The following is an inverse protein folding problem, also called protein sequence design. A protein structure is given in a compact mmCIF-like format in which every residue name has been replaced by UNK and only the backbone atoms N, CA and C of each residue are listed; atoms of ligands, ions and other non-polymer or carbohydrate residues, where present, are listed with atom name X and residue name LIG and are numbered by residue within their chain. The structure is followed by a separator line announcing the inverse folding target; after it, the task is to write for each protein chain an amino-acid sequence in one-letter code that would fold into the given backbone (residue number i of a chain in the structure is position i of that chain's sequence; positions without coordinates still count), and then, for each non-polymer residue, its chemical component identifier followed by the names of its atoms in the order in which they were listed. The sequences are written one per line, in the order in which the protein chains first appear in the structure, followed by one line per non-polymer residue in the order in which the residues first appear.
data_IF_798711822334
#
_entry.id   IF_798711822334
#
_cell.length_a   1.000
_cell.length_b   1.000
_cell.length_c   1.000
_cell.angle_alpha   90.00
_cell.angle_beta   90.00
_cell.angle_gamma   90.00
#
_symmetry.space_group_name_H-M   'P 1'
#
loop_
_entity.id
_entity.type
_entity.pdbx_description
1 polymer ?
#
# COMPACT_ATOMS: atom_id res chain seq x y z
N UNK A 1 20.34 3.29 -3.27
CA UNK A 1 20.07 3.88 -4.76
C UNK A 1 18.69 4.64 -3.99
N UNK A 2 18.85 5.85 -5.02
CA UNK A 2 17.62 6.87 -4.81
C UNK A 2 17.31 6.55 -6.45
N UNK A 3 15.79 6.28 -6.62
CA UNK A 3 14.95 6.47 -7.62
C UNK A 3 14.75 7.80 -8.20
N UNK A 4 15.17 7.84 -9.48
CA UNK A 4 14.68 8.92 -10.06
C UNK A 4 14.00 9.00 -11.05
N UNK A 5 12.64 8.35 -10.95
CA UNK A 5 11.50 8.32 -12.03
C UNK A 5 10.55 7.41 -11.08
N UNK A 6 9.11 7.60 -10.67
CA UNK A 6 7.87 6.67 -10.18
C UNK A 6 7.39 5.65 -10.64
N UNK A 7 8.12 5.77 -12.26
CA UNK A 7 7.95 4.22 -12.83
C UNK A 7 8.67 3.25 -12.49
N UNK A 8 9.95 3.36 -11.48
CA UNK A 8 10.96 2.73 -10.59
C UNK A 8 10.14 1.93 -9.58
N UNK A 9 10.06 0.71 -9.10
CA UNK A 9 8.78 -0.18 -8.15
C UNK A 9 9.40 -0.02 -6.91
N UNK A 10 9.07 0.46 -6.23
CA UNK A 10 9.21 -0.08 -4.44
C UNK A 10 9.38 -1.46 -4.16
N UNK A 11 10.27 -1.51 -3.58
CA UNK A 11 10.25 -2.85 -2.84
C UNK A 11 9.85 -3.12 -1.40
N UNK A 12 9.76 -2.09 -0.98
CA UNK A 12 9.33 -2.42 0.59
C UNK A 12 8.29 -1.34 1.06
N UNK A 13 7.93 -1.45 2.21
CA UNK A 13 6.22 -0.41 2.68
C UNK A 13 6.84 1.06 2.63
N UNK A 14 8.35 1.79 3.31
CA UNK A 14 8.93 2.50 3.34
C UNK A 14 9.14 3.23 1.55
N UNK A 15 9.40 2.27 0.98
CA UNK A 15 9.31 3.05 -0.35
C UNK A 15 8.26 3.12 -1.43
N UNK A 16 7.42 2.36 -0.55
CA UNK A 16 5.84 2.78 -1.32
C UNK A 16 5.51 3.85 -0.46
N UNK A 17 5.74 4.00 0.26
CA UNK A 17 5.27 5.53 1.20
C UNK A 17 6.17 7.03 0.51
N UNK A 18 7.29 6.78 0.28
CA UNK A 18 8.06 7.61 -0.38
C UNK A 18 7.77 7.71 -1.66
N UNK A 19 7.33 6.91 -2.38
CA UNK A 19 6.56 6.90 -3.94
C UNK A 19 5.35 7.74 -4.10
N UNK A 20 4.79 7.65 -2.96
CA UNK A 20 3.14 8.24 -2.76
C UNK A 20 3.42 9.77 -2.21
N UNK A 21 4.71 9.90 -1.88
CA UNK A 21 5.00 11.29 -1.14
C UNK A 21 5.38 11.89 -2.23
N UNK A 22 6.46 11.39 -3.08
CA UNK A 22 6.56 12.02 -4.47
C UNK A 22 5.67 12.18 -5.46
N UNK A 23 4.70 11.35 -5.52
CA UNK A 23 3.73 11.49 -6.45
C UNK A 23 2.88 12.65 -6.28
N UNK A 24 2.90 12.85 -5.05
CA UNK A 24 1.91 13.99 -4.71
C UNK A 24 2.74 15.08 -5.07
N UNK A 25 4.03 15.62 -4.97
CA UNK A 25 4.50 16.49 -5.77
C UNK A 25 3.92 18.03 -4.78
N UNK A 26 3.97 19.06 -5.78
CA UNK A 26 4.01 20.69 -5.04
C UNK A 26 2.32 20.92 -5.73
N UNK A 27 1.65 19.97 -6.58
CA UNK A 27 0.24 20.00 -6.64
C UNK A 27 -0.13 18.47 -6.40
N UNK A 28 -0.73 18.61 -5.10
CA UNK A 28 -0.97 17.14 -4.65
C UNK A 28 -2.42 17.25 -5.38
N UNK A 29 -3.56 17.71 -5.42
CA UNK A 29 -5.16 17.51 -6.12
C UNK A 29 -4.90 16.80 -7.62
N UNK A 30 -3.74 17.97 -8.49
CA UNK A 30 -3.84 17.50 -9.61
C UNK A 30 -3.24 16.08 -9.96
N UNK A 31 -2.25 15.84 -9.44
CA UNK A 31 -1.36 14.64 -9.23
C UNK A 31 -2.30 13.95 -8.96
N UNK A 32 -3.17 13.87 -7.97
CA UNK A 32 -3.76 12.24 -7.27
C UNK A 32 -4.38 12.32 -8.15
N UNK A 33 -5.38 13.56 -8.76
CA UNK A 33 -6.93 13.12 -9.22
C UNK A 33 -6.09 12.29 -10.81
N UNK A 34 -5.06 12.69 -11.04
CA UNK A 34 -4.30 12.26 -12.65
C UNK A 34 -3.91 10.86 -12.67
N UNK A 35 -3.68 10.46 -11.41
CA UNK A 35 -3.34 9.18 -11.18
C UNK A 35 -4.91 8.40 -10.47
N UNK A 36 -5.79 9.02 -9.79
CA UNK A 36 -7.01 8.45 -9.33
C UNK A 36 -7.58 8.07 -11.11
N UNK A 37 -7.68 9.01 -12.02
CA UNK A 37 -8.33 9.18 -13.34
C UNK A 37 -7.71 7.56 -14.08
N UNK A 38 -6.49 7.48 -14.25
CA UNK A 38 -5.28 6.84 -14.23
C UNK A 38 -5.87 4.85 -13.71
N UNK A 39 -5.69 4.91 -12.59
CA UNK A 39 -6.19 3.70 -11.76
C UNK A 39 -7.71 3.33 -12.27
N UNK A 40 -8.61 3.99 -12.51
CA UNK A 40 -10.12 3.68 -12.67
C UNK A 40 -10.08 3.39 -14.11
N UNK A 41 -9.32 4.11 -15.26
CA UNK A 41 -9.37 3.82 -16.29
C UNK A 41 -8.57 2.14 -16.62
N UNK A 42 -7.82 2.23 -16.15
CA UNK A 42 -7.14 1.22 -16.30
C UNK A 42 -7.66 -0.83 -15.34
N UNK A 43 -8.72 0.10 -14.49
CA UNK A 43 -9.35 -1.31 -14.25
C UNK A 43 -10.72 -1.15 -14.69
N UNK A 44 -11.39 -0.24 -14.59
CA UNK A 44 -12.75 -0.34 -15.62
C UNK A 44 -13.22 -1.13 -16.63
N UNK A 45 -12.22 -1.54 -17.31
CA UNK A 45 -12.17 -2.60 -18.70
C UNK A 45 -11.80 -3.73 -18.32
N UNK A 46 -11.34 -4.35 -17.09
CA UNK A 46 -10.72 -5.65 -16.51
C UNK A 46 -11.49 -6.36 -16.66
N UNK A 47 -11.64 -7.53 -17.24
CA UNK A 47 -12.75 -8.82 -16.77
C UNK A 47 -12.68 -8.97 -15.60
N UNK A 48 -13.52 -9.77 -15.09
CA UNK A 48 -13.12 -10.49 -13.49
C UNK A 48 -12.34 -11.83 -14.26
N UNK A 49 -11.29 -12.36 -13.84
CA UNK A 49 -10.69 -13.97 -14.07
C UNK A 49 -9.31 -13.16 -14.65
N UNK A 50 -8.18 -14.05 -14.92
CA UNK A 50 -6.25 -13.32 -14.82
C UNK A 50 -6.15 -12.90 -15.95
N UNK A 51 -5.92 -11.91 -15.84
CA UNK A 51 -5.34 -11.29 -17.13
C UNK A 51 -3.90 -10.97 -16.84
N UNK A 52 -3.07 -10.89 -17.95
CA UNK A 52 -1.38 -11.12 -17.81
C UNK A 52 -1.57 -9.65 -18.42
N UNK A 53 -0.72 -8.71 -17.44
CA UNK A 53 0.06 -7.04 -18.05
C UNK A 53 1.52 -7.23 -17.53
N UNK A 54 2.35 -7.68 -18.66
CA UNK A 54 3.76 -8.01 -18.42
C UNK A 54 4.54 -6.97 -17.24
N UNK A 55 4.27 -6.05 -17.80
CA UNK A 55 4.26 -4.45 -16.76
C UNK A 55 4.44 -5.02 -15.22
N UNK A 56 2.89 -5.59 -15.30
CA UNK A 56 2.44 -5.63 -13.58
C UNK A 56 2.94 -6.61 -12.87
N UNK A 57 2.77 -7.60 -14.14
CA UNK A 57 3.87 -9.12 -13.29
C UNK A 57 5.17 -9.17 -12.47
N UNK A 58 5.69 -8.09 -13.00
CA UNK A 58 7.80 -7.75 -12.42
C UNK A 58 7.16 -7.16 -11.38
N UNK A 59 5.90 -6.21 -11.02
CA UNK A 59 5.85 -5.70 -9.74
C UNK A 59 4.97 -6.21 -8.98
N UNK A 60 4.02 -6.85 -9.18
CA UNK A 60 3.60 -8.54 -8.31
C UNK A 60 4.70 -9.14 -7.49
N UNK A 61 5.58 -9.70 -8.67
CA UNK A 61 7.24 -10.45 -8.34
C UNK A 61 7.64 -9.66 -6.80
N UNK A 62 7.78 -8.61 -7.02
CA UNK A 62 8.13 -7.45 -6.28
C UNK A 62 7.38 -7.29 -4.49
N UNK A 63 6.32 -7.40 -5.35
CA UNK A 63 5.34 -7.23 -3.16
C UNK A 63 5.03 -8.55 -3.29
N UNK A 64 5.02 -10.03 -4.08
CA UNK A 64 4.54 -11.55 -3.06
C UNK A 64 6.59 -11.42 -2.78
N UNK A 65 7.56 -11.03 -3.37
CA UNK A 65 8.69 -11.59 -2.46
C UNK A 65 8.46 -10.74 -0.93
N UNK A 66 8.19 -9.48 -1.18
CA UNK A 66 8.56 -8.30 0.08
C UNK A 66 7.71 -9.11 1.52
N UNK A 67 6.46 -9.81 0.91
CA UNK A 67 5.08 -10.28 1.86
C UNK A 67 5.74 -11.71 2.48
N UNK A 68 6.59 -12.38 1.53
CA UNK A 68 6.72 -13.63 1.64
C UNK A 68 8.34 -13.78 3.01
N UNK A 69 8.74 -12.19 3.46
CA UNK A 69 9.41 -11.94 4.39
C UNK A 69 9.20 -12.92 5.75
N UNK A 70 10.09 -13.29 6.85
CA UNK A 70 9.64 -13.89 7.72
C UNK A 70 8.93 -13.70 9.15
N UNK A 71 9.04 -11.95 8.64
CA UNK A 71 8.06 -11.23 9.50
C UNK A 71 6.83 -10.96 9.63
N UNK A 72 6.33 -11.00 8.13
CA UNK A 72 5.37 -10.83 7.19
C UNK A 72 4.47 -11.99 7.38
N UNK A 73 5.09 -13.32 6.47
CA UNK A 73 4.85 -14.12 6.04
C UNK A 73 3.53 -15.21 7.46
N UNK A 74 3.96 -14.47 8.97
CA UNK A 74 3.31 -15.32 9.64
C UNK A 74 1.89 -14.57 10.00
N UNK A 75 1.87 -13.48 9.81
CA UNK A 75 0.61 -12.29 10.01
C UNK A 75 -0.48 -13.11 9.08
N UNK A 76 -2.15 -12.68 9.98
CA UNK A 76 -3.05 -13.64 9.38
C UNK A 76 -3.65 -12.92 8.20
N UNK A 77 -3.10 -11.74 8.27
CA UNK A 77 -3.62 -10.73 6.74
C UNK A 77 -2.88 -10.74 5.48
N UNK A 78 -1.58 -11.10 5.60
CA UNK A 78 -0.42 -11.23 4.86
C UNK A 78 -1.01 -12.55 4.21
N UNK A 79 -0.61 -13.58 4.89
CA UNK A 79 -1.24 -14.97 4.51
C UNK A 79 -2.37 -15.09 3.25
N UNK A 80 -3.83 -14.20 3.93
CA UNK A 80 -4.58 -13.98 3.11
C UNK A 80 -4.48 -13.66 1.75
N UNK A 81 -3.19 -12.32 1.82
CA UNK A 81 -3.07 -11.66 0.26
C UNK A 81 -2.23 -12.89 -0.08
N UNK A 82 -1.08 -13.66 0.36
CA UNK A 82 -0.28 -14.05 -0.45
C UNK A 82 -1.06 -15.74 -0.89
N UNK A 83 -2.20 -15.86 -0.69
CA UNK A 83 -2.91 -16.98 -0.97
C UNK A 83 -3.69 -16.71 -2.38
N UNK A 84 -3.99 -14.93 -2.38
CA UNK A 84 -4.61 -14.88 -4.00
C UNK A 84 -3.13 -14.75 -4.82
N UNK A 85 -2.05 -14.39 -4.51
CA UNK A 85 -1.06 -14.34 -5.37
C UNK A 85 -1.34 -15.58 -5.90
N UNK A 86 -1.12 -17.12 -5.39
CA UNK A 86 -0.67 -18.75 -5.53
C UNK A 86 -1.80 -18.74 -5.89
N UNK A 87 -3.46 -18.46 -5.95
CA UNK A 87 -4.94 -18.87 -6.76
C UNK A 87 -5.21 -18.08 -7.61
N UNK A 88 -5.47 -18.95 -8.77
CA UNK A 88 -6.23 -18.26 -9.70
C UNK A 88 -7.73 -18.61 -9.03
N UNK A 89 -8.33 -16.70 -8.94
CA UNK A 89 -10.01 -17.02 -8.15
C UNK A 89 -10.44 -17.82 -9.73
N UNK A 90 -11.25 -18.96 -8.69
CA UNK A 90 -11.92 -19.66 -9.99
C UNK A 90 -13.57 -18.35 -9.62
N UNK A 91 -13.77 -18.45 -11.04
CA UNK A 91 -15.29 -17.51 -11.40
C UNK A 91 -16.50 -17.90 -10.82
N UNK A 92 -16.69 -18.88 -9.68
CA UNK A 92 -17.39 -19.37 -8.61
C UNK A 92 -16.84 -19.37 -7.32
N UNK A 93 -17.41 -18.44 -6.28
CA UNK A 93 -16.71 -18.67 -4.86
C UNK A 93 -17.89 -19.65 -4.38
N UNK A 94 -16.97 -20.89 -4.03
CA UNK A 94 -18.44 -21.41 -3.13
C UNK A 94 -18.87 -21.11 -1.89
N UNK A 95 -20.11 -20.57 -2.03
CA UNK A 95 -20.83 -19.60 -0.97
C UNK A 95 -20.67 -20.43 0.42
N UNK A 96 -19.88 -21.41 0.88
CA UNK A 96 -19.62 -21.81 2.23
C UNK A 96 -19.06 -21.24 3.42
N UNK A 97 -18.00 -20.40 2.81
CA UNK A 97 -16.90 -19.27 3.72
C UNK A 97 -17.76 -17.92 4.19
N UNK A 98 -18.58 -18.43 4.81
CA UNK A 98 -18.34 -17.26 6.01
C UNK A 98 -17.55 -17.03 6.64
N UNK A 99 -17.17 -16.59 6.57
CA UNK A 99 -15.90 -16.56 7.44
C UNK A 99 -16.15 -15.27 8.91
N UNK A 100 -15.98 -15.19 9.94
CA UNK A 100 -15.90 -14.52 10.92
C UNK A 100 -15.18 -13.23 10.73
N UNK A 101 -15.43 -12.28 10.85
CA UNK A 101 -15.18 -10.42 10.73
C UNK A 101 -15.58 -9.94 9.30
N UNK A 102 -15.54 -8.66 9.52
CA UNK A 102 -15.86 -7.72 8.77
C UNK A 102 -14.90 -7.88 7.14
N UNK A 103 -14.11 -8.80 6.71
CA UNK A 103 -13.79 -8.96 5.82
C UNK A 103 -14.75 -10.34 4.84
N UNK A 104 -15.96 -9.22 4.31
CA UNK A 104 -16.07 -10.01 2.84
C UNK A 104 -15.57 -9.62 1.83
N UNK A 105 -14.44 -9.92 1.06
CA UNK A 105 -13.78 -9.67 0.15
C UNK A 105 -14.76 -10.46 -0.58
N UNK A 106 -15.54 -9.26 -2.00
CA UNK A 106 -16.41 -9.31 -3.16
C UNK A 106 -15.32 -9.99 -4.24
N UNK A 107 -14.02 -10.56 -3.87
CA UNK A 107 -12.95 -11.17 -4.65
C UNK A 107 -13.26 -11.78 -6.46
N UNK A 108 -14.46 -11.19 -6.60
CA UNK A 108 -14.71 -12.15 -7.74
C UNK A 108 -15.79 -10.67 -8.67
N UNK A 109 -15.59 -9.81 -8.32
CA UNK A 109 -16.84 -8.64 -8.70
C UNK A 109 -15.81 -7.21 -9.24
N UNK A 110 -16.03 -6.79 -10.46
CA UNK A 110 -15.38 -5.56 -10.66
C UNK A 110 -15.88 -4.46 -9.50
N UNK A 111 -15.29 -4.38 -9.12
CA UNK A 111 -15.64 -3.14 -7.78
C UNK A 111 -15.93 -1.74 -8.56
N UNK A 112 -15.11 -1.46 -9.23
CA UNK A 112 -15.18 -0.03 -10.04
C UNK A 112 -16.57 -0.62 -10.96
N UNK A 113 -16.87 -1.40 -11.29
CA UNK A 113 -18.24 -1.85 -12.28
C UNK A 113 -19.71 -2.20 -10.51
N UNK A 114 -19.55 -2.98 -10.07
CA UNK A 114 -20.03 -3.16 -9.14
C UNK A 114 -20.45 -2.42 -7.91
N UNK A 115 -19.46 -1.32 -7.62
CA UNK A 115 -19.79 -0.20 -6.45
C UNK A 115 -19.83 1.13 -7.48
N UNK A 116 -19.71 1.19 -8.18
CA UNK A 116 -19.68 2.23 -9.10
C UNK A 116 -18.88 3.40 -8.79
N UNK A 117 -17.74 2.71 -7.96
CA UNK A 117 -16.33 3.86 -8.06
C UNK A 117 -15.95 4.33 -8.86
N UNK A 118 -16.28 5.64 -8.87
CA UNK A 118 -15.55 6.68 -9.59
C UNK A 118 -14.10 6.72 -9.68
N UNK A 119 -13.59 7.68 -10.23
CA UNK A 119 -12.36 8.27 -10.65
C UNK A 119 -11.76 9.48 -9.02
N UNK A 120 -13.25 10.47 -9.34
CA UNK A 120 -13.03 10.92 -8.14
C UNK A 120 -12.54 10.17 -6.67
N UNK A 121 -13.81 9.15 -6.13
CA UNK A 121 -13.38 8.02 -5.13
C UNK A 121 -12.12 7.87 -5.09
N UNK A 122 -11.53 7.80 -6.16
CA UNK A 122 -10.38 7.13 -6.04
C UNK A 122 -8.97 7.91 -5.83
N UNK A 123 -9.41 9.27 -6.20
CA UNK A 123 -8.18 10.15 -6.01
C UNK A 123 -8.75 10.58 -4.41
N UNK A 124 -9.97 10.66 -4.10
CA UNK A 124 -10.05 11.60 -2.64
C UNK A 124 -9.46 10.05 -1.26
N UNK A 125 -9.42 9.00 -1.52
CA UNK A 125 -9.29 7.90 -1.02
C UNK A 125 -7.56 7.96 -1.18
N UNK A 126 -7.29 8.10 -2.36
CA UNK A 126 -5.42 8.38 -2.43
C UNK A 126 -5.11 9.65 -1.60
N UNK A 127 -5.74 10.53 -1.75
CA UNK A 127 -5.59 11.81 -0.72
C UNK A 127 -5.41 11.46 0.60
N UNK A 128 -6.40 10.30 0.95
CA UNK A 128 -6.18 10.20 2.46
C UNK A 128 -5.11 9.16 2.95
N UNK A 129 -4.85 8.31 2.20
CA UNK A 129 -3.56 7.76 2.11
C UNK A 129 -2.75 8.42 2.13
N UNK A 130 -2.38 9.02 1.60
CA UNK A 130 -0.75 10.65 1.20
C UNK A 130 -0.84 10.66 2.43
N UNK A 131 -1.87 11.64 3.04
CA UNK A 131 -1.93 12.45 4.24
C UNK A 131 -1.47 11.14 5.24
N UNK A 132 -2.16 10.23 5.39
CA UNK A 132 -1.95 9.34 6.67
C UNK A 132 -0.24 9.14 6.70
N UNK A 133 0.32 8.88 5.49
CA UNK A 133 1.66 7.97 4.96
C UNK A 133 2.25 9.31 5.49
N UNK A 134 1.89 10.86 5.19
CA UNK A 134 2.83 11.96 5.40
C UNK A 134 2.79 12.03 7.32
N UNK A 135 1.53 12.01 7.86
CA UNK A 135 1.15 11.89 9.11
C UNK A 135 2.17 11.45 9.93
N UNK A 136 1.61 10.02 9.71
CA UNK A 136 3.08 8.48 10.14
C UNK A 136 4.94 9.22 9.67
N UNK A 137 4.92 9.34 8.67
CA UNK A 137 6.42 9.90 8.42
C UNK A 137 6.89 11.29 9.65
N UNK A 138 5.80 11.90 9.37
CA UNK A 138 6.26 13.35 10.63
C UNK A 138 6.69 12.66 12.23
N UNK A 139 5.66 11.75 12.67
CA UNK A 139 5.81 11.26 13.69
C UNK A 139 7.25 10.12 13.95
N UNK A 140 7.56 9.69 12.67
CA UNK A 140 8.42 8.51 12.98
C UNK A 140 9.83 8.79 12.64
N UNK A 141 9.86 9.60 11.72
CA UNK A 141 11.38 10.50 10.86
C UNK A 141 12.08 10.95 11.83
N UNK A 142 13.70 11.08 12.01
CA UNK A 142 14.38 11.90 12.18
C UNK A 142 14.64 12.79 10.56
N UNK A 143 14.30 14.37 10.89
CA UNK A 143 14.19 15.35 9.25
C UNK A 143 15.49 15.06 9.16
N UNK A 144 16.71 15.14 10.18
CA UNK A 144 18.12 14.75 9.71
C UNK A 144 18.79 13.94 9.08
N UNK A 145 18.50 12.45 9.42
CA UNK A 145 18.47 11.54 8.83
C UNK A 145 17.90 10.42 8.18
N UNK A 146 16.82 11.12 8.02
CA UNK A 146 15.55 10.26 6.92
C UNK A 146 15.92 10.44 5.47
N UNK A 147 16.06 9.30 4.65
CA UNK A 147 16.33 9.84 3.02
C UNK A 147 15.61 9.45 2.45
N UNK A 148 14.32 9.84 1.61
CA UNK A 148 13.52 9.44 0.55
C UNK A 148 13.93 8.62 -0.18
N UNK A 149 13.52 7.02 -0.55
CA UNK A 149 14.07 6.66 -1.94
C UNK A 149 13.79 6.98 -3.26
N UNK A 150 13.12 7.97 -3.06
CA UNK A 150 12.97 8.99 -4.53
C UNK A 150 13.70 10.13 -4.32
N UNK A 151 14.21 10.81 -5.24
CA UNK A 151 14.46 12.02 -5.48
C UNK A 151 13.61 13.32 -6.13
N UNK A 152 14.23 14.33 -6.23
CA UNK A 152 12.98 15.46 -6.56
C UNK A 152 13.21 15.67 -8.01
N UNK A 153 13.57 14.47 -8.43
CA UNK A 153 13.38 14.22 -10.03
C UNK A 153 12.07 13.56 -10.69
N UNK A 154 11.88 12.56 -9.17
CA UNK A 154 10.97 11.76 -9.44
C UNK A 154 9.29 12.21 -9.64
N UNK A 155 9.12 13.02 -10.00
CA UNK A 155 7.81 13.93 -9.98
C UNK A 155 6.68 13.31 -11.36
N UNK A 156 5.53 13.44 -10.89
CA UNK A 156 4.25 13.29 -11.65
C UNK A 156 4.59 13.58 -13.20
N UNK A 157 4.92 14.69 -13.12
CA UNK A 157 5.33 16.00 -14.59
C UNK A 157 6.52 15.14 -15.36
N UNK A 158 7.34 14.70 -14.64
CA UNK A 158 8.67 14.36 -15.13
C UNK A 158 8.78 12.67 -15.42
N UNK A 159 7.58 11.70 -14.60
CA UNK A 159 7.43 9.96 -14.93
C UNK A 159 6.13 9.83 -15.22
N UNK A 160 5.27 10.58 -14.88
CA UNK A 160 3.78 9.80 -15.29
C UNK A 160 3.37 10.71 -16.25
N UNK A 161 3.09 12.00 -16.81
CA UNK A 161 2.29 12.86 -17.44
C UNK A 161 2.44 11.92 -18.87
N UNK A 162 3.73 11.34 -19.70
CA UNK A 162 3.18 11.04 -20.81
C UNK A 162 2.40 9.59 -20.61
N UNK A 163 2.55 8.93 -19.83
CA UNK A 163 2.17 7.55 -19.45
C UNK A 163 1.70 7.47 -18.14
N UNK A 164 0.68 8.15 -18.26
CA UNK A 164 -0.48 7.71 -16.94
C UNK A 164 -0.47 6.37 -17.04
N UNK A 165 -0.57 5.68 -17.17
CA UNK A 165 -0.98 4.31 -16.88
C UNK A 165 -0.14 2.96 -16.57
N UNK A 166 1.26 3.35 -16.85
CA UNK A 166 2.37 3.21 -16.72
C UNK A 166 2.62 3.72 -14.91
N UNK A 167 2.48 4.39 -14.39
CA UNK A 167 2.08 4.78 -12.85
C UNK A 167 0.83 4.12 -12.53
N UNK A 168 -0.59 3.89 -13.15
CA UNK A 168 -1.28 3.24 -12.47
C UNK A 168 -0.38 1.94 -12.19
N UNK A 169 -0.12 1.09 -13.39
CA UNK A 169 0.17 -0.22 -13.07
C UNK A 169 1.22 -0.35 -11.83
N UNK A 170 2.39 0.48 -11.61
CA UNK A 170 2.59 0.37 -11.01
C UNK A 170 2.63 0.78 -9.45
N UNK A 171 1.24 1.67 -9.56
CA UNK A 171 0.46 1.84 -7.89
C UNK A 171 -0.52 0.27 -7.32
N UNK A 172 -0.84 -0.23 -9.03
CA UNK A 172 -2.11 -1.52 -8.45
C UNK A 172 -0.87 -2.31 -8.23
N UNK A 173 0.72 -2.67 -8.60
CA UNK A 173 1.44 -3.25 -8.31
C UNK A 173 1.98 -3.79 -6.85
N UNK A 174 1.91 -2.38 -6.30
CA UNK A 174 2.89 -2.49 -5.54
C UNK A 174 1.43 -2.14 -4.24
N UNK A 175 0.54 -2.14 -4.17
CA UNK A 175 -1.17 -1.93 -3.85
C UNK A 175 -1.20 -2.94 -2.71
N UNK A 176 -0.69 -4.27 -2.99
CA UNK A 176 -0.71 -5.60 -1.91
C UNK A 176 0.20 -5.30 -0.57
N UNK A 177 1.36 -4.76 -1.08
CA UNK A 177 2.39 -4.54 -0.27
C UNK A 177 2.14 -3.51 0.80
N UNK A 178 1.31 -2.21 0.01
CA UNK A 178 1.66 -0.93 0.52
C UNK A 178 0.00 -1.14 1.85
N UNK A 179 -0.91 -1.97 0.96
CA UNK A 179 -1.85 -2.15 2.13
C UNK A 179 -1.78 -3.27 2.81
N UNK A 180 -0.65 -4.08 3.14
CA UNK A 180 -0.15 -4.98 4.58
C UNK A 180 0.41 -4.50 5.08
N UNK A 181 1.65 -3.62 4.40
CA UNK A 181 2.14 -2.59 5.31
C UNK A 181 1.40 -1.53 6.23
N UNK A 182 0.22 -0.91 5.90
CA UNK A 182 -0.73 0.12 6.66
C UNK A 182 -1.59 -0.61 7.59
N UNK A 183 -2.10 -2.01 6.94
CA UNK A 183 -2.83 -2.89 8.18
C UNK A 183 -1.96 -3.31 8.96
N UNK A 184 -0.82 -3.30 9.20
CA UNK A 184 0.17 -4.24 9.99
C UNK A 184 0.49 -2.60 11.42
N UNK A 185 1.12 -1.81 10.65
CA UNK A 185 0.86 -0.62 10.93
C UNK A 185 -0.59 -0.24 12.22
N UNK A 186 -1.54 -0.23 11.90
CA UNK A 186 -2.72 0.02 11.95
C UNK A 186 -2.89 -1.19 13.21
N UNK A 187 -2.56 -2.47 13.14
CA UNK A 187 -3.20 -3.52 14.09
C UNK A 187 -1.88 -3.23 15.24
N UNK A 188 -0.67 -2.94 14.91
CA UNK A 188 0.60 -2.53 16.09
C UNK A 188 -0.07 -1.41 17.00
N UNK A 189 -0.63 -0.37 16.46
CA UNK A 189 -1.12 0.78 16.70
C UNK A 189 -2.52 0.49 17.66
N UNK A 190 -3.43 -0.36 17.83
CA UNK A 190 -4.43 -0.66 18.13
C UNK A 190 -4.17 -1.72 19.56
N UNK A 191 -2.94 -2.23 19.43
CA UNK A 191 -2.52 -3.55 20.43
C UNK A 191 -1.83 -3.03 21.39
N UNK A 192 -1.66 -2.28 21.59
CA UNK A 192 -0.29 -1.85 22.76
C UNK A 192 0.56 -2.37 22.59
N UNK A 193 1.03 -2.56 20.99
CA UNK A 193 2.10 -3.19 20.45
C UNK A 193 3.51 -2.64 20.56
N UNK A 194 3.44 -1.06 20.86
CA UNK A 194 4.74 -0.72 20.92
C UNK A 194 4.86 -0.64 22.39
N UNK A 195 5.13 -1.44 23.23
CA UNK A 195 5.75 -1.83 24.27
C UNK A 195 6.94 -1.40 24.78
N UNK A 196 7.12 -1.08 26.00
CA UNK A 196 8.61 -1.10 26.23
C UNK A 196 9.85 -1.23 25.19
N UNK A 197 11.13 -0.55 24.66
CA UNK A 197 11.66 -1.58 24.13
C UNK A 197 12.24 -2.56 24.17
N UNK A 198 12.50 -3.34 25.07
CA UNK A 198 12.94 -4.38 26.04
C UNK A 198 11.46 -5.97 25.57
N UNK A 199 10.51 -5.50 25.71
CA UNK A 199 9.44 -6.42 25.76
C UNK A 199 9.51 -7.07 24.16
N UNK A 200 8.90 -8.14 24.33
CA UNK A 200 8.67 -9.03 23.15
C UNK A 200 7.71 -8.27 22.08
N UNK A 201 6.95 -7.56 22.20
CA UNK A 201 6.16 -6.64 21.15
C UNK A 201 7.00 -5.88 20.56
N UNK A 202 7.73 -4.37 21.47
CA UNK A 202 8.75 -3.56 21.07
C UNK A 202 9.73 -4.50 20.27
N UNK A 203 10.02 -5.35 20.31
CA UNK A 203 11.18 -6.01 19.50
C UNK A 203 10.40 -6.57 18.56
N UNK A 204 9.27 -7.15 18.06
CA UNK A 204 8.80 -7.56 16.92
C UNK A 204 8.26 -6.28 16.04
N UNK A 205 8.04 -5.01 16.61
CA UNK A 205 8.23 -3.83 15.98
C UNK A 205 8.76 -3.23 15.54
N UNK A 206 10.06 -2.91 16.09
CA UNK A 206 11.15 -2.73 15.64
C UNK A 206 11.85 -3.74 14.29
N UNK A 207 11.17 -5.23 14.49
CA UNK A 207 11.93 -6.07 13.79
C UNK A 207 11.04 -6.09 12.19
N UNK A 208 9.68 -5.50 12.39
CA UNK A 208 8.86 -5.19 11.05
C UNK A 208 9.55 -3.92 10.83
N UNK A 209 9.78 -2.55 11.23
CA UNK A 209 9.84 -1.51 11.10
C UNK A 209 11.11 -1.56 9.93
N UNK A 210 12.20 -2.49 10.61
CA UNK A 210 13.02 -2.82 10.11
C UNK A 210 12.84 -3.44 8.14
N UNK A 211 11.91 -4.94 8.64
CA UNK A 211 11.17 -5.40 7.50
C UNK A 211 10.71 -4.38 6.57
N UNK A 212 10.12 -3.02 6.74
CA UNK A 212 9.24 -2.20 5.98
C UNK A 212 10.51 -1.05 5.36
N UNK A 213 11.76 -1.30 5.63
CA UNK A 213 12.42 -0.23 4.60
C UNK A 213 13.33 0.97 5.77
N UNK A 214 12.72 0.84 6.92
CA UNK A 214 13.06 1.82 7.62
C UNK A 214 14.46 1.54 8.29
N UNK A 215 15.93 2.08 8.83
CA UNK A 215 16.72 2.18 9.62
C UNK A 215 16.57 3.05 10.63
N UNK A 216 17.49 2.78 11.81
CA UNK A 216 17.50 2.91 13.00
C UNK A 216 17.46 4.28 13.09
N UNK A 217 18.81 4.64 12.32
CA UNK A 217 18.96 5.73 12.13
C UNK A 217 17.94 7.12 11.59
N UNK A 218 17.19 6.45 11.10
CA UNK A 218 15.87 7.02 9.95
C UNK A 218 15.05 7.68 11.15
N UNK A 219 14.80 7.13 11.91
CA UNK A 219 13.78 7.38 12.97
C UNK A 219 14.03 8.15 14.41
N UNK A 220 13.51 8.71 14.94
CA UNK A 220 13.15 9.46 15.65
C UNK A 220 13.72 9.05 16.68
N UNK A 221 14.28 9.73 17.72
CA UNK A 221 14.85 9.39 19.28
C UNK A 221 13.53 9.41 20.35
N UNK A 222 13.35 8.51 20.82
CA UNK A 222 12.12 8.75 22.04
C UNK A 222 11.22 8.69 21.60
N UNK A 223 10.59 8.05 20.23
CA UNK A 223 9.44 7.63 19.88
C UNK A 223 8.30 6.90 20.82
N UNK A 224 7.36 7.85 20.91
CA UNK A 224 6.05 7.00 22.07
C UNK A 224 5.28 5.95 21.31
N UNK A 225 4.34 5.56 21.85
CA UNK A 225 3.44 4.54 21.39
C UNK A 225 2.15 5.38 20.70
N UNK A 226 2.06 6.26 21.83
CA UNK A 226 0.99 7.64 21.63
C UNK A 226 1.52 8.06 19.90
N UNK A 227 2.34 8.57 20.06
CA UNK A 227 2.81 9.02 18.43
C UNK A 227 2.60 8.29 17.43
N UNK A 228 3.00 7.00 17.49
CA UNK A 228 2.44 5.86 16.42
C UNK A 228 1.15 5.44 16.35
N UNK A 229 0.46 5.29 17.38
CA UNK A 229 -1.18 5.47 17.26
C UNK A 229 -1.74 6.98 16.68
N UNK A 230 -1.08 7.87 17.17
CA UNK A 230 -1.74 9.28 16.45
C UNK A 230 -1.31 9.20 15.10
N UNK A 231 -0.51 8.92 14.60
CA UNK A 231 -0.19 8.76 13.27
C UNK A 231 -0.92 7.97 12.60
N UNK A 232 -2.04 6.83 12.98
CA UNK A 232 -2.08 5.59 12.09
C UNK A 232 -3.71 5.87 12.71
N UNK A 233 -4.14 6.95 13.18
CA UNK A 233 -5.53 6.90 13.67
C UNK A 233 -6.17 7.91 12.40
N UNK A 234 -5.76 8.61 11.69
CA UNK A 234 -6.73 8.99 10.81
C UNK A 234 -6.65 7.98 9.08
N UNK A 235 -6.42 6.70 9.67
CA UNK A 235 -6.45 5.55 8.69
C UNK A 235 -7.38 4.83 9.12
N UNK A 236 -8.41 4.89 8.27
CA UNK A 236 -9.12 4.53 8.73
C UNK A 236 -9.57 3.17 7.97
N UNK A 237 -10.84 2.70 8.47
CA UNK A 237 -11.40 1.51 7.70
C UNK A 237 -11.73 1.70 6.13
N UNK A 238 -12.24 2.33 5.85
CA UNK A 238 -12.57 2.61 4.64
C UNK A 238 -11.66 3.01 3.82
N UNK A 239 -10.83 3.78 3.98
CA UNK A 239 -8.98 3.73 3.14
C UNK A 239 -8.82 2.63 2.64
N UNK A 240 -8.16 1.45 3.56
CA UNK A 240 -7.63 -0.10 3.72
C UNK A 240 -8.95 -0.63 2.83
N UNK A 241 -10.30 -0.67 3.20
CA UNK A 241 -11.40 -1.05 1.95
C UNK A 241 -11.22 -0.61 0.32
N UNK A 242 -10.78 0.44 0.33
CA UNK A 242 -10.68 1.03 -1.08
C UNK A 242 -9.17 0.60 -1.47
N UNK A 243 -8.06 0.73 -0.59
CA UNK A 243 -6.40 0.34 -1.09
C UNK A 243 -6.69 -1.54 -1.24
N UNK A 244 -7.66 -2.37 -0.79
CA UNK A 244 -7.90 -3.67 -0.79
C UNK A 244 -8.45 -3.73 -2.25
N UNK A 245 -9.42 -3.12 -2.57
CA UNK A 245 -9.98 -2.95 -3.83
C UNK A 245 -9.04 -2.74 -4.77
N UNK A 246 -8.57 -1.65 -4.65
CA UNK A 246 -7.28 -0.91 -6.17
C UNK A 246 -6.21 -2.17 -6.05
N UNK A 247 -5.82 -3.24 -5.10
CA UNK A 247 -5.15 -4.04 -5.39
C UNK A 247 -5.57 -5.13 -6.81
N UNK A 248 -6.78 -4.82 -7.54
CA UNK A 248 -6.90 -5.67 -8.32
C UNK A 248 -7.14 -7.01 -8.27
N UNK A 249 -7.70 -7.93 -7.40
CA UNK A 249 -7.40 -9.16 -6.98
C UNK A 249 -8.42 -9.65 -8.10
N UNK A 250 -9.74 -9.27 -8.64
CA UNK A 250 -10.64 -10.02 -9.36
C UNK A 250 -9.79 -10.20 -10.50
N UNK A 251 -9.05 -9.27 -10.92
CA UNK A 251 -8.60 -9.07 -12.56
C UNK A 251 -7.36 -9.85 -12.75
N UNK A 252 -6.59 -9.57 -11.35
CA UNK A 252 -4.93 -9.77 -11.99
C UNK A 252 -4.26 -10.87 -11.47
N UNK A 253 -5.06 -11.58 -10.08
CA UNK A 253 -4.27 -12.63 -8.95
C UNK A 253 -5.09 -14.09 -9.08
#
# INVERSE_FOLDING_TARGET
MVFNSLTEAPRNVKECIDWLIALRGTDAEKNLKALGTAVHTFLADKPVGKMQVPALEKIKKISKQFLKKPCLKKLRHVKVILGKFNKSLHKNPDKRFKRPFHFQPIDNENVIQTKGVTAIDIAENLADVVSGCEKFLRFIKNPDQYRSAYSSEATWEASCSKDPEACAVIFVGIAPMLYAGLLSLRKMSNGGVWGEPNTMEGKRARELLKTFGYKKAEGRAGMRYSDITDALEDTTTRMLDTMYDLCGFWAFY
#
